data_IF_395495795138
#
_entry.id   IF_395495795138
#
_cell.length_a   1.000
_cell.length_b   1.000
_cell.length_c   1.000
_cell.angle_alpha   90.00
_cell.angle_beta   90.00
_cell.angle_gamma   90.00
#
_symmetry.space_group_name_H-M   'P 1'
#
loop_
_entity.id
_entity.type
_entity.pdbx_description
1 polymer ?
#
# COMPACT_ATOMS: atom_id res chain seq x y z
N UNK A 1 -9.94 -23.83 27.48
CA UNK A 1 -8.71 -24.56 26.69
C UNK A 1 -8.61 -23.76 25.45
N UNK A 2 -7.16 -23.50 25.22
CA UNK A 2 -6.72 -22.91 23.81
C UNK A 2 -6.54 -23.73 22.55
N UNK A 3 -7.44 -24.01 22.19
CA UNK A 3 -7.72 -24.66 20.87
C UNK A 3 -6.58 -24.03 19.89
N UNK A 4 -5.35 -24.90 20.25
CA UNK A 4 -3.73 -24.57 19.59
C UNK A 4 -4.65 -24.80 17.73
N UNK A 5 -3.98 -23.83 17.67
CA UNK A 5 -3.96 -23.63 15.65
C UNK A 5 -3.23 -24.29 14.99
N UNK A 6 -3.74 -25.65 14.04
CA UNK A 6 -3.02 -26.62 12.82
C UNK A 6 -1.55 -25.45 12.51
N UNK A 7 -0.09 -25.65 12.92
CA UNK A 7 0.46 -25.53 12.13
C UNK A 7 0.88 -25.68 10.89
N UNK A 8 1.33 -24.36 10.02
CA UNK A 8 1.36 -24.65 8.31
C UNK A 8 2.94 -24.61 8.11
N UNK A 9 3.59 -25.39 7.25
CA UNK A 9 5.03 -25.37 7.83
C UNK A 9 5.41 -26.44 6.34
N UNK A 10 4.91 -26.62 5.82
CA UNK A 10 5.17 -27.85 4.61
C UNK A 10 3.94 -28.16 3.91
N UNK A 11 4.04 -28.75 2.83
CA UNK A 11 3.19 -28.90 1.55
C UNK A 11 1.62 -29.77 1.87
N UNK A 12 1.93 -30.39 2.46
CA UNK A 12 0.80 -31.13 3.12
C UNK A 12 0.14 -30.71 4.09
N UNK A 13 0.46 -30.23 5.20
CA UNK A 13 -0.33 -29.03 6.19
C UNK A 13 -0.33 -27.98 5.62
N UNK A 14 -0.07 -27.47 4.27
CA UNK A 14 -0.98 -26.33 3.47
C UNK A 14 -2.00 -27.14 2.84
N UNK A 15 -1.89 -28.05 2.48
CA UNK A 15 -2.88 -28.59 1.72
C UNK A 15 -4.14 -29.19 2.52
N UNK A 16 -3.87 -29.81 3.78
CA UNK A 16 -4.84 -29.83 4.83
C UNK A 16 -5.01 -28.33 5.01
N UNK A 17 -4.66 -27.47 4.81
CA UNK A 17 -5.06 -26.03 5.47
C UNK A 17 -6.09 -25.93 4.34
N UNK A 18 -6.11 -25.97 3.27
CA UNK A 18 -6.79 -25.57 2.17
C UNK A 18 -8.23 -26.32 2.27
N UNK A 19 -8.22 -27.65 2.66
CA UNK A 19 -9.05 -28.46 3.21
C UNK A 19 -10.19 -27.72 4.21
N UNK A 20 -9.30 -27.60 5.09
CA UNK A 20 -10.07 -26.83 6.32
C UNK A 20 -11.32 -25.59 5.65
N UNK A 21 -10.41 -24.65 5.71
CA UNK A 21 -10.34 -23.44 5.03
C UNK A 21 -11.52 -23.82 3.96
N UNK A 22 -11.72 -24.34 3.18
CA UNK A 22 -12.52 -24.73 1.86
C UNK A 22 -14.09 -25.26 2.61
N UNK A 23 -13.79 -26.16 3.81
CA UNK A 23 -15.36 -27.26 4.46
C UNK A 23 -15.77 -25.15 5.11
N UNK A 24 -14.86 -24.49 5.66
CA UNK A 24 -15.47 -23.62 6.65
C UNK A 24 -16.03 -22.33 5.82
N UNK A 25 -15.61 -22.05 4.44
CA UNK A 25 -15.79 -20.92 3.19
C UNK A 25 -17.21 -21.74 2.82
N UNK A 26 -17.75 -22.91 2.66
CA UNK A 26 -18.81 -23.75 2.20
C UNK A 26 -19.96 -23.36 3.23
N UNK A 27 -19.56 -23.46 4.66
CA UNK A 27 -20.50 -23.66 5.72
C UNK A 27 -20.56 -21.58 5.82
N UNK A 28 -19.83 -20.53 5.53
CA UNK A 28 -19.76 -19.54 5.70
C UNK A 28 -20.41 -18.94 4.48
N UNK A 29 -20.42 -19.49 3.20
CA UNK A 29 -21.16 -18.42 2.39
C UNK A 29 -22.53 -19.03 2.09
N UNK A 30 -23.41 -19.91 3.46
CA UNK A 30 -25.04 -20.02 3.56
C UNK A 30 -25.12 -18.27 4.70
N UNK A 31 -24.57 -17.64 4.83
CA UNK A 31 -24.74 -17.09 6.08
C UNK A 31 -25.49 -15.70 5.55
N UNK A 32 -26.27 -15.28 6.63
CA UNK A 32 -27.41 -14.17 5.83
C UNK A 32 -26.38 -12.96 5.88
N UNK A 33 -26.79 -11.63 5.65
CA UNK A 33 -25.99 -10.42 5.77
C UNK A 33 -26.42 -9.79 7.62
N UNK A 34 -27.09 -10.23 7.59
CA UNK A 34 -27.02 -9.59 9.31
C UNK A 34 -25.59 -10.81 10.22
N UNK A 35 -25.37 -11.62 9.63
CA UNK A 35 -24.69 -12.65 10.74
C UNK A 35 -23.30 -12.09 9.92
N UNK A 36 -23.24 -12.30 8.85
CA UNK A 36 -21.90 -11.17 7.97
C UNK A 36 -21.64 -9.93 8.56
N UNK A 37 -22.41 -9.29 8.49
CA UNK A 37 -22.31 -8.11 9.25
C UNK A 37 -22.03 -7.74 11.02
N UNK A 38 -22.69 -8.79 11.83
CA UNK A 38 -22.45 -8.92 13.17
C UNK A 38 -20.88 -9.44 13.04
N UNK A 39 -20.37 -10.08 12.42
CA UNK A 39 -19.16 -11.38 12.67
C UNK A 39 -17.96 -9.79 11.94
N UNK A 40 -18.56 -9.07 10.87
CA UNK A 40 -17.20 -8.07 10.39
C UNK A 40 -17.05 -7.37 11.56
N UNK A 41 -18.35 -6.23 12.37
CA UNK A 41 -17.98 -5.64 13.42
C UNK A 41 -17.50 -5.95 14.41
N UNK A 42 -16.85 -7.29 14.92
CA UNK A 42 -16.64 -7.72 15.71
C UNK A 42 -15.44 -7.82 15.93
N UNK A 43 -14.96 -8.14 14.61
CA UNK A 43 -13.69 -8.13 14.03
C UNK A 43 -12.97 -7.30 13.65
N UNK A 44 -13.59 -6.01 13.21
CA UNK A 44 -12.85 -4.64 13.43
C UNK A 44 -12.67 -3.67 14.39
N UNK A 45 -13.37 -3.81 15.54
CA UNK A 45 -13.52 -3.35 16.63
C UNK A 45 -12.21 -4.06 17.43
N UNK A 46 -12.15 -5.43 17.44
CA UNK A 46 -11.11 -6.10 18.00
C UNK A 46 -9.80 -5.99 17.50
N UNK A 47 -9.70 -5.52 15.75
CA UNK A 47 -9.07 -5.34 15.35
C UNK A 47 -7.85 -3.83 15.52
N UNK A 48 -9.28 -2.71 16.01
CA UNK A 48 -8.65 -1.09 16.16
C UNK A 48 -8.27 -1.32 17.69
N UNK A 49 -9.07 -2.01 18.50
CA UNK A 49 -8.26 -1.91 20.29
C UNK A 49 -7.32 -1.92 20.11
N UNK A 50 -6.30 -3.22 19.06
CA UNK A 50 -5.19 -3.54 18.87
C UNK A 50 -4.39 -3.30 18.63
N UNK A 51 -4.64 -2.22 17.95
CA UNK A 51 -3.97 -1.18 16.97
C UNK A 51 -2.47 -0.83 17.46
N UNK A 52 -2.43 -0.48 18.78
CA UNK A 52 -1.24 -0.28 19.31
C UNK A 52 -0.21 -1.26 19.73
N UNK A 53 -0.67 -2.10 20.54
CA UNK A 53 0.41 -3.07 20.25
C UNK A 53 0.83 -3.74 19.20
N UNK A 54 0.10 -4.00 18.11
CA UNK A 54 0.24 -4.42 16.90
C UNK A 54 1.20 -3.44 15.81
N UNK A 55 1.30 -2.10 16.62
CA UNK A 55 1.94 -1.00 15.56
C UNK A 55 3.57 -1.27 16.55
N UNK A 56 3.55 -1.64 17.49
CA UNK A 56 4.95 -1.79 18.85
C UNK A 56 5.45 -2.91 17.95
N UNK A 57 4.34 -4.45 18.07
CA UNK A 57 5.08 -5.66 17.09
C UNK A 57 5.76 -5.38 16.50
N UNK A 58 5.32 -4.68 15.30
CA UNK A 58 5.55 -4.65 13.52
C UNK A 58 6.96 -3.67 13.60
N UNK A 59 7.22 -2.92 14.52
CA UNK A 59 7.94 -1.71 14.46
C UNK A 59 9.67 -2.45 15.26
N UNK A 60 8.90 -3.48 16.08
CA UNK A 60 9.95 -4.40 16.96
C UNK A 60 10.53 -5.29 15.86
N UNK A 61 9.72 -5.91 15.30
CA UNK A 61 10.07 -7.02 14.28
C UNK A 61 10.66 -6.91 13.15
N UNK A 62 10.56 -5.79 12.98
CA UNK A 62 11.10 -5.46 10.96
C UNK A 62 12.00 -4.72 11.59
N UNK A 63 12.16 -3.92 12.31
CA UNK A 63 13.15 -2.70 12.60
C UNK A 63 12.94 -1.55 11.61
N UNK A 64 11.44 -1.46 10.89
CA UNK A 64 10.78 0.00 9.93
C UNK A 64 10.17 0.72 10.68
N UNK A 65 9.80 1.51 9.85
CA UNK A 65 8.70 2.66 10.50
C UNK A 65 9.04 3.73 11.74
N UNK A 66 7.34 4.14 11.37
CA UNK A 66 7.31 4.83 13.11
C UNK A 66 5.99 4.13 13.49
N UNK A 67 5.92 3.97 14.99
CA UNK A 67 5.10 3.63 15.82
C UNK A 67 4.03 4.50 15.73
N UNK A 68 3.74 5.70 16.14
CA UNK A 68 2.73 6.19 16.02
C UNK A 68 1.96 6.28 14.77
N UNK A 69 2.63 6.35 13.54
CA UNK A 69 1.67 6.42 11.75
C UNK A 69 1.78 4.66 11.39
N UNK A 70 1.58 3.41 12.05
CA UNK A 70 1.57 2.33 12.38
C UNK A 70 0.10 2.44 12.83
N UNK A 71 -0.24 2.55 13.81
CA UNK A 71 -1.20 2.84 14.76
C UNK A 71 -2.20 3.80 13.85
N UNK A 72 -1.77 4.73 13.10
CA UNK A 72 -3.31 5.57 12.13
C UNK A 72 -3.04 4.42 11.20
N UNK A 73 -1.90 3.70 10.36
CA UNK A 73 -2.26 2.77 9.59
C UNK A 73 -3.18 1.49 9.61
N UNK A 74 -3.15 1.19 11.39
CA UNK A 74 -3.97 -0.03 11.58
C UNK A 74 -5.62 0.41 11.74
N UNK A 75 -5.45 1.73 12.70
CA UNK A 75 -6.99 1.73 12.99
C UNK A 75 -8.05 2.97 11.42
N UNK A 76 -6.68 2.58 10.41
CA UNK A 76 -7.48 3.23 9.29
C UNK A 76 -7.80 1.85 8.18
N UNK A 77 -6.79 0.78 8.93
CA UNK A 77 -7.55 -0.67 8.21
C UNK A 77 -8.87 -1.35 8.62
N UNK A 78 -8.92 -1.26 10.12
CA UNK A 78 -10.21 -1.35 11.01
C UNK A 78 -10.85 -0.69 10.70
N UNK A 79 -11.02 0.68 11.16
CA UNK A 79 -12.20 1.55 11.00
C UNK A 79 -12.74 2.29 9.83
N UNK A 80 -11.89 3.18 9.76
CA UNK A 80 -12.65 3.54 8.44
C UNK A 80 -12.90 1.87 7.02
N UNK A 81 -11.76 1.47 7.07
CA UNK A 81 -12.66 -0.01 6.38
C UNK A 81 -14.27 -0.09 6.62
N UNK A 82 -14.24 -0.59 8.09
CA UNK A 82 -15.43 -0.84 8.46
C UNK A 82 -16.40 0.09 7.93
N UNK A 83 -16.32 1.42 8.32
CA UNK A 83 -17.00 2.80 8.68
C UNK A 83 -17.80 2.20 6.86
N UNK A 84 -16.84 2.22 5.74
CA UNK A 84 -17.07 2.20 4.77
C UNK A 84 -18.15 1.06 4.05
N UNK A 85 -17.80 0.20 4.51
CA UNK A 85 -18.18 -1.20 4.40
C UNK A 85 -19.49 -1.67 4.82
N UNK A 86 -19.70 -1.09 5.88
CA UNK A 86 -20.69 -1.94 7.15
C UNK A 86 -21.79 -1.90 6.45
N UNK A 87 -22.73 -0.92 5.96
CA UNK A 87 -23.90 -0.99 5.32
C UNK A 87 -23.93 -1.50 3.89
N UNK A 88 -22.70 -2.00 3.13
CA UNK A 88 -22.79 -2.38 2.14
C UNK A 88 -23.15 -3.94 1.97
N UNK A 89 -23.94 -3.73 0.63
CA UNK A 89 -24.84 -5.45 1.11
C UNK A 89 -23.75 -6.27 0.03
N UNK A 90 -23.47 -7.82 0.54
CA UNK A 90 -22.41 -8.86 0.24
C UNK A 90 -22.94 -9.88 0.13
N UNK A 91 -24.34 -10.67 -0.07
CA UNK A 91 -25.24 -11.57 0.45
C UNK A 91 -26.59 -11.16 -0.37
N UNK A 92 -27.00 -12.41 -1.17
CA UNK A 92 -28.19 -12.70 -1.85
C UNK A 92 -28.35 -11.55 -3.18
N UNK A 93 -29.59 -11.31 -3.41
CA UNK A 93 -30.23 -10.51 -4.47
C UNK A 93 -29.75 -9.06 -4.52
N UNK A 94 -28.86 -8.11 -4.65
CA UNK A 94 -28.45 -7.05 -4.55
C UNK A 94 -28.78 -6.22 -5.37
N UNK A 95 -29.67 -6.87 -6.75
CA UNK A 95 -30.50 -5.21 -7.61
C UNK A 95 -31.29 -6.43 -8.50
N UNK A 96 -32.60 -6.01 -8.86
CA UNK A 96 -33.18 -6.93 -9.63
C UNK A 96 -33.82 -5.70 -10.77
N UNK A 97 -33.70 -6.28 -11.93
CA UNK A 97 -34.75 -5.23 -12.92
C UNK A 97 -35.51 -6.31 -13.52
N UNK A 98 -36.68 -5.74 -13.34
CA UNK A 98 -37.78 -6.43 -13.47
C UNK A 98 -38.16 -6.31 -15.26
N UNK A 99 -38.26 -4.92 -15.89
CA UNK A 99 -37.82 -4.87 -17.27
C UNK A 99 -36.76 -5.75 -18.31
N UNK A 100 -36.00 -6.43 -17.66
CA UNK A 100 -35.20 -6.93 -18.50
C UNK A 100 -35.21 -8.64 -17.63
N UNK A 101 -35.52 -8.57 -16.76
CA UNK A 101 -35.87 -10.00 -16.11
C UNK A 101 -34.19 -10.53 -15.63
N UNK A 102 -33.55 -9.55 -15.04
CA UNK A 102 -32.18 -9.45 -14.59
C UNK A 102 -32.44 -9.43 -13.17
N UNK A 103 -31.24 -10.25 -12.33
CA UNK A 103 -30.74 -10.47 -11.15
C UNK A 103 -28.99 -10.15 -10.96
N UNK A 104 -28.88 -9.25 -10.17
CA UNK A 104 -27.48 -9.23 -9.53
C UNK A 104 -27.75 -9.44 -8.77
N UNK A 105 -26.49 -10.80 -8.11
CA UNK A 105 -26.68 -11.88 -6.43
C UNK A 105 -24.73 -11.65 -6.35
N UNK A 106 -24.92 -11.47 -4.84
CA UNK A 106 -23.71 -11.14 -4.80
C UNK A 106 -23.10 -12.89 -4.16
N UNK A 107 -21.95 -13.66 -4.62
CA UNK A 107 -21.77 -14.71 -3.96
C UNK A 107 -19.94 -14.57 -3.90
N UNK A 108 -20.23 -15.09 -2.98
CA UNK A 108 -18.30 -15.41 -2.32
C UNK A 108 -17.31 -16.36 -3.50
N UNK A 109 -16.04 -15.59 -3.86
CA UNK A 109 -15.10 -16.63 -4.65
C UNK A 109 -14.71 -17.37 -4.42
N UNK A 110 -15.08 -17.93 -3.43
CA UNK A 110 -14.13 -18.67 -2.78
C UNK A 110 -12.54 -19.15 -1.03
N UNK A 111 -11.51 -19.66 -1.62
CA UNK A 111 -10.14 -19.29 -0.73
C UNK A 111 -9.54 -18.41 -1.33
N UNK A 112 -8.97 -17.51 -0.78
CA UNK A 112 -8.54 -16.03 -1.32
C UNK A 112 -7.20 -16.64 -0.68
N UNK A 113 -6.02 -16.51 -1.56
CA UNK A 113 -4.59 -16.64 -1.40
C UNK A 113 -4.61 -14.63 -0.88
N UNK A 114 -4.05 -14.58 0.21
CA UNK A 114 -3.29 -13.23 0.48
C UNK A 114 -1.79 -13.27 1.07
N UNK A 115 -0.99 -12.71 -0.05
CA UNK A 115 0.20 -11.85 0.64
C UNK A 115 0.55 -11.12 0.91
N UNK A 116 1.35 -11.19 2.02
CA UNK A 116 1.34 -10.24 3.08
C UNK A 116 3.08 -9.42 3.01
N UNK A 117 2.78 -7.75 2.59
CA UNK A 117 4.23 -7.56 2.89
C UNK A 117 4.87 -7.24 3.99
N UNK A 118 6.23 -7.29 3.77
CA UNK A 118 6.97 -6.55 5.33
C UNK A 118 6.94 -5.04 5.73
N UNK A 119 6.28 -4.13 5.05
CA UNK A 119 6.14 -2.94 4.88
C UNK A 119 4.78 -2.18 5.91
N UNK A 120 4.00 -3.03 5.23
CA UNK A 120 2.58 -2.83 6.62
C UNK A 120 2.13 -4.58 6.77
N UNK A 121 2.82 -5.09 7.68
CA UNK A 121 2.27 -6.57 7.38
C UNK A 121 0.82 -6.72 8.63
N UNK A 122 0.67 -5.49 9.65
CA UNK A 122 -0.75 -5.96 10.46
C UNK A 122 -1.69 -5.03 9.91
N UNK A 123 -1.64 -4.06 9.61
CA UNK A 123 -2.26 -3.31 8.85
C UNK A 123 -3.19 -3.73 7.00
N UNK A 124 -2.30 -4.36 6.55
CA UNK A 124 -2.59 -5.48 5.42
C UNK A 124 -3.60 -6.19 5.84
N UNK A 125 -3.17 -7.36 6.57
CA UNK A 125 -3.48 -8.15 7.26
C UNK A 125 -4.27 -8.01 8.05
N UNK A 126 -4.83 -7.27 8.87
CA UNK A 126 -6.35 -6.29 9.11
C UNK A 126 -7.24 -6.18 7.71
N UNK A 127 -6.78 -5.53 7.02
CA UNK A 127 -7.25 -4.99 5.61
C UNK A 127 -8.06 -6.28 5.11
N UNK A 128 -7.28 -7.34 4.76
CA UNK A 128 -7.69 -8.44 3.44
C UNK A 128 -8.67 -9.01 4.37
N UNK A 129 -8.39 -9.38 5.84
CA UNK A 129 -9.16 -10.51 6.73
C UNK A 129 -10.43 -9.91 7.05
N UNK A 130 -10.85 -8.62 6.97
CA UNK A 130 -11.87 -7.93 7.16
C UNK A 130 -12.60 -8.00 5.81
N UNK A 131 -11.90 -7.52 4.72
CA UNK A 131 -12.33 -7.61 3.38
C UNK A 131 -13.20 -9.20 3.07
N UNK A 132 -12.29 -10.29 3.28
CA UNK A 132 -12.86 -11.46 3.29
C UNK A 132 -13.97 -12.07 3.83
N UNK A 133 -13.80 -11.61 5.39
CA UNK A 133 -15.61 -12.18 5.98
C UNK A 133 -16.57 -11.17 5.65
N UNK A 134 -16.20 -9.88 5.32
CA UNK A 134 -17.13 -9.37 4.88
C UNK A 134 -17.95 -9.93 3.72
N UNK A 135 -17.38 -10.49 2.64
CA UNK A 135 -17.68 -11.21 1.43
C UNK A 135 -18.12 -12.44 1.66
N UNK A 136 -17.98 -13.44 2.79
CA UNK A 136 -18.03 -14.82 2.48
C UNK A 136 -17.22 -15.50 2.14
N UNK A 137 -15.80 -15.43 1.79
CA UNK A 137 -14.68 -16.23 1.34
C UNK A 137 -13.82 -16.58 2.69
N UNK A 138 -13.06 -17.19 1.83
CA UNK A 138 -12.25 -17.78 2.74
C UNK A 138 -10.94 -17.56 2.65
N UNK A 139 -9.74 -17.39 3.45
CA UNK A 139 -8.54 -17.20 3.13
C UNK A 139 -7.29 -17.81 4.26
N UNK A 140 -6.38 -18.02 3.11
CA UNK A 140 -5.13 -18.38 3.48
C UNK A 140 -3.84 -17.07 3.87
N UNK A 141 -3.20 -16.67 4.39
CA UNK A 141 -2.31 -15.75 4.43
C UNK A 141 -0.79 -16.39 4.16
N UNK A 142 -0.09 -15.56 3.44
CA UNK A 142 1.14 -16.24 2.90
C UNK A 142 2.28 -14.78 3.60
N UNK A 143 2.73 -14.41 5.16
CA UNK A 143 3.18 -13.71 5.92
C UNK A 143 4.71 -13.38 4.82
N UNK A 144 5.40 -12.31 5.05
CA UNK A 144 6.41 -12.20 4.82
C UNK A 144 7.44 -12.61 5.73
N UNK A 145 8.50 -13.11 5.66
CA UNK A 145 9.58 -13.93 6.44
C UNK A 145 9.68 -13.13 7.55
N UNK A 146 10.52 -11.85 7.40
CA UNK A 146 10.48 -10.57 8.28
C UNK A 146 9.73 -9.94 8.87
N UNK A 147 8.44 -10.19 8.62
CA UNK A 147 6.85 -9.56 9.55
C UNK A 147 5.99 -10.88 10.01
N UNK A 148 6.19 -12.20 10.16
CA UNK A 148 5.68 -13.07 9.92
C UNK A 148 5.08 -13.21 11.77
N UNK A 149 5.40 -12.61 12.75
CA UNK A 149 4.57 -12.82 13.93
C UNK A 149 3.93 -11.65 13.93
N UNK A 150 4.35 -9.98 13.47
CA UNK A 150 2.93 -9.44 13.76
C UNK A 150 1.74 -9.83 12.46
N UNK A 151 2.00 -10.04 11.15
CA UNK A 151 0.85 -10.67 10.11
C UNK A 151 0.49 -11.55 11.50
N UNK A 152 1.15 -12.71 11.62
CA UNK A 152 0.05 -13.71 12.24
C UNK A 152 -0.60 -12.90 13.90
N UNK A 153 0.01 -11.92 14.49
CA UNK A 153 -0.63 -11.85 15.86
C UNK A 153 -2.07 -11.03 15.32
N UNK A 154 -1.90 -9.81 14.19
CA UNK A 154 -2.90 -9.31 13.71
C UNK A 154 -4.50 -10.32 12.98
N UNK A 155 -3.62 -11.13 12.49
CA UNK A 155 -4.87 -12.23 11.76
C UNK A 155 -5.73 -12.62 12.87
N UNK A 156 -4.68 -13.40 14.02
CA UNK A 156 -5.70 -14.17 15.15
C UNK A 156 -6.14 -13.19 15.93
N UNK A 157 -6.21 -12.36 16.10
CA UNK A 157 -6.95 -10.98 16.83
C UNK A 157 -8.19 -11.25 15.96
N UNK A 158 -8.10 -10.51 15.03
CA UNK A 158 -9.34 -10.79 13.54
C UNK A 158 -10.24 -12.21 13.80
N UNK A 159 -9.70 -12.99 13.63
CA UNK A 159 -9.99 -14.39 13.57
C UNK A 159 -10.79 -15.03 14.89
N UNK A 160 -10.01 -14.54 16.11
CA UNK A 160 -10.30 -14.86 17.32
C UNK A 160 -12.26 -14.24 17.43
N UNK A 161 -12.26 -12.96 16.97
CA UNK A 161 -13.12 -12.24 17.45
C UNK A 161 -14.19 -12.51 16.35
N UNK A 162 -14.00 -12.88 15.27
CA UNK A 162 -15.11 -13.17 14.01
C UNK A 162 -15.59 -15.03 14.72
N UNK A 163 -15.00 -15.48 14.77
CA UNK A 163 -15.23 -16.68 15.78
C UNK A 163 -16.27 -17.00 16.74
N UNK A 164 -15.84 -15.54 18.04
CA UNK A 164 -16.45 -15.14 19.05
C UNK A 164 -18.21 -15.08 18.47
N UNK A 165 -18.12 -14.05 17.12
CA UNK A 165 -19.33 -13.51 16.25
C UNK A 165 -19.90 -14.45 15.83
N UNK A 166 -19.35 -15.83 15.37
CA UNK A 166 -19.60 -16.88 15.22
C UNK A 166 -19.44 -17.27 13.31
N UNK A 167 -18.41 -16.75 13.64
CA UNK A 167 -17.78 -17.42 12.37
C UNK A 167 -17.40 -18.74 12.46
N UNK A 168 -17.11 -19.28 11.07
CA UNK A 168 -16.43 -20.81 11.20
C UNK A 168 -14.96 -20.64 11.86
N UNK A 169 -14.44 -21.89 12.83
CA UNK A 169 -13.64 -21.79 13.21
C UNK A 169 -12.03 -21.82 12.24
N UNK A 170 -12.46 -22.35 11.12
CA UNK A 170 -11.69 -22.67 10.00
C UNK A 170 -11.15 -21.67 8.96
N UNK A 171 -12.42 -20.59 8.79
CA UNK A 171 -12.19 -19.42 7.65
C UNK A 171 -10.81 -19.17 7.49
N UNK A 172 -10.04 -18.62 8.11
CA UNK A 172 -8.62 -18.10 8.09
C UNK A 172 -7.70 -18.68 8.53
N UNK A 173 -6.68 -19.15 7.61
CA UNK A 173 -5.52 -19.79 7.82
C UNK A 173 -4.09 -19.01 8.18
N UNK A 174 -3.19 -19.36 7.91
CA UNK A 174 -1.72 -18.62 7.69
C UNK A 174 -0.28 -19.81 7.28
N UNK A 175 0.35 -19.67 6.83
CA UNK A 175 1.87 -20.27 6.98
C UNK A 175 2.39 -19.83 8.14
N UNK A 176 2.99 -20.88 9.04
CA UNK A 176 3.57 -20.67 9.46
C UNK A 176 5.41 -20.45 9.82
N UNK A 177 5.82 -20.97 8.66
CA UNK A 177 7.02 -21.27 8.11
C UNK A 177 6.96 -21.27 6.43
N UNK A 178 6.72 -19.53 6.31
CA UNK A 178 6.96 -18.99 4.76
C UNK A 178 8.18 -19.51 4.02
N UNK A 179 7.62 -19.71 2.42
CA UNK A 179 8.91 -20.25 2.12
C UNK A 179 8.47 -19.63 0.42
N UNK A 180 8.99 -19.59 -0.60
CA UNK A 180 8.73 -19.21 -1.89
C UNK A 180 7.67 -20.33 -2.36
N UNK A 181 8.53 -21.37 -2.39
CA UNK A 181 7.78 -23.20 -2.11
C UNK A 181 5.95 -23.20 -2.01
N UNK A 182 6.36 -22.77 -0.49
CA UNK A 182 4.49 -22.93 -0.31
C UNK A 182 3.83 -21.44 -0.39
N UNK A 183 4.16 -20.52 -0.71
CA UNK A 183 3.40 -19.19 -1.57
C UNK A 183 3.11 -19.36 -2.45
N UNK A 184 3.76 -20.05 -3.87
CA UNK A 184 3.89 -20.57 -5.15
C UNK A 184 2.58 -21.27 -4.93
N UNK A 185 2.88 -22.50 -4.16
CA UNK A 185 1.87 -23.28 -4.02
C UNK A 185 0.16 -22.95 -3.41
N UNK A 186 0.56 -21.99 -2.34
CA UNK A 186 -0.98 -21.08 -2.08
C UNK A 186 -1.87 -20.24 -2.92
N UNK A 187 -1.17 -20.11 -4.16
CA UNK A 187 -1.41 -18.78 -5.42
C UNK A 187 -1.55 -20.05 -6.45
N UNK A 188 -1.53 -21.00 -6.29
CA UNK A 188 -1.92 -22.18 -7.80
C UNK A 188 -2.98 -22.56 -7.03
N UNK A 189 -3.28 -22.85 -5.69
CA UNK A 189 -4.83 -23.47 -5.19
C UNK A 189 -5.36 -22.89 -5.48
N UNK A 190 -5.49 -21.26 -4.84
CA UNK A 190 -6.40 -20.90 -4.59
C UNK A 190 -7.25 -20.32 -5.41
N UNK A 191 -8.75 -19.75 -5.32
CA UNK A 191 -9.38 -19.59 -6.61
C UNK A 191 -9.05 -17.92 -6.48
N UNK A 192 -8.93 -16.94 -6.28
CA UNK A 192 -8.34 -15.89 -6.18
C UNK A 192 -6.97 -15.83 -5.14
N UNK A 193 -5.94 -14.74 -5.39
CA UNK A 193 -5.00 -14.20 -5.21
C UNK A 193 -5.24 -12.31 -4.92
N UNK A 194 -4.86 -12.55 -3.49
CA UNK A 194 -4.63 -10.85 -2.94
C UNK A 194 -3.11 -10.41 -2.59
N UNK A 195 -1.94 -10.10 -3.74
CA UNK A 195 -0.79 -10.25 -3.55
C UNK A 195 -0.70 -8.44 -3.06
N UNK A 196 0.27 -8.33 -2.17
CA UNK A 196 1.21 -7.34 -1.97
C UNK A 196 2.57 -7.65 -1.61
N UNK A 197 3.20 -6.87 -2.63
CA UNK A 197 4.93 -7.02 -2.84
C UNK A 197 5.68 -6.70 -3.49
N UNK A 198 7.10 -6.73 -3.81
CA UNK A 198 7.63 -6.65 -4.48
C UNK A 198 7.51 -6.94 -5.92
N UNK A 199 7.78 -6.47 -7.33
CA UNK A 199 7.93 -7.17 -8.65
C UNK A 199 8.07 -8.49 -8.63
N UNK A 200 8.44 -8.77 -8.14
CA UNK A 200 8.87 -10.52 -8.56
C UNK A 200 7.50 -11.26 -7.59
N UNK A 201 7.37 -10.90 -6.57
CA UNK A 201 6.10 -11.51 -6.33
C UNK A 201 4.63 -11.47 -6.60
N UNK A 202 4.39 -10.03 -7.55
CA UNK A 202 3.26 -9.68 -8.04
C UNK A 202 3.58 -10.08 -9.47
N UNK A 203 4.70 -10.39 -10.18
CA UNK A 203 4.97 -11.50 -11.19
C UNK A 203 4.42 -12.87 -10.99
N UNK A 204 4.81 -13.51 -9.81
CA UNK A 204 4.49 -14.58 -9.51
C UNK A 204 2.94 -15.30 -9.40
N UNK A 205 2.36 -13.88 -8.82
CA UNK A 205 0.79 -14.05 -8.95
C UNK A 205 0.16 -13.66 -9.57
N UNK A 206 0.51 -13.07 -11.06
CA UNK A 206 0.12 -12.96 -12.49
C UNK A 206 -0.18 -13.96 -13.51
N UNK A 207 1.27 -14.42 -13.06
CA UNK A 207 1.47 -15.70 -13.90
C UNK A 207 1.42 -17.80 -13.41
N UNK A 208 0.23 -17.09 -11.76
CA UNK A 208 -0.07 -18.49 -11.29
C UNK A 208 -1.05 -18.77 -12.12
N UNK A 209 -1.63 -18.79 -12.95
CA UNK A 209 -3.31 -18.92 -13.47
C UNK A 209 -4.29 -18.68 -12.95
N UNK A 210 -4.83 -18.13 -12.30
CA UNK A 210 -5.26 -17.73 -11.17
C UNK A 210 -5.42 -16.22 -11.63
N UNK A 211 -7.11 -15.79 -10.88
CA UNK A 211 -7.71 -14.55 -11.10
C UNK A 211 -6.83 -13.94 -10.17
N UNK A 212 -5.80 -12.83 -10.09
CA UNK A 212 -4.94 -11.86 -9.34
C UNK A 212 -5.45 -10.61 -9.32
N UNK A 213 -5.18 -10.15 -7.74
CA UNK A 213 -4.95 -8.48 -7.31
C UNK A 213 -4.18 -8.64 -7.04
N UNK A 214 -2.72 -8.50 -7.78
CA UNK A 214 -1.23 -7.37 -7.63
C UNK A 214 -1.00 -5.51 -7.42
N UNK A 215 -0.55 -5.63 -5.86
CA UNK A 215 -0.09 -4.70 -5.95
C UNK A 215 1.40 -4.73 -5.57
N UNK A 216 2.03 -3.50 -6.60
CA UNK A 216 3.64 -3.69 -6.71
C UNK A 216 4.34 -2.53 -6.54
N UNK A 217 5.23 -2.05 -6.80
CA UNK A 217 6.10 -0.64 -6.34
C UNK A 217 5.13 0.40 -6.72
N UNK A 218 5.40 1.37 -5.98
CA UNK A 218 4.76 2.87 -6.28
C UNK A 218 5.78 3.95 -6.69
N UNK A 219 6.00 4.68 -8.13
CA UNK A 219 6.22 5.62 -8.33
C UNK A 219 6.20 6.71 -8.22
N UNK A 220 5.47 7.19 -7.26
CA UNK A 220 4.23 9.15 -7.46
C UNK A 220 5.55 9.92 -7.56
N UNK A 221 5.20 10.55 -8.70
CA UNK A 221 5.91 12.05 -8.96
C UNK A 221 5.32 12.85 -8.46
N UNK A 222 5.21 14.13 -8.02
CA UNK A 222 4.68 15.23 -7.91
C UNK A 222 5.19 16.55 -9.13
N UNK A 223 4.18 16.75 -9.22
CA UNK A 223 4.25 17.92 -9.69
C UNK A 223 3.87 19.88 -9.72
N UNK A 224 4.76 19.97 -9.47
CA UNK A 224 4.36 21.39 -8.62
C UNK A 224 4.24 22.42 -9.85
N UNK A 225 3.49 23.10 -10.21
CA UNK A 225 3.19 24.10 -11.04
C UNK A 225 3.57 25.10 -10.76
N UNK A 226 3.40 26.53 -11.51
CA UNK A 226 4.39 27.87 -10.99
C UNK A 226 3.21 28.38 -10.30
N UNK A 227 1.94 27.89 -10.82
CA UNK A 227 0.20 28.77 -9.80
C UNK A 227 0.31 28.33 -8.22
N UNK A 228 1.55 27.04 -8.49
CA UNK A 228 0.88 26.14 -6.96
C UNK A 228 1.50 26.89 -5.50
N UNK A 229 0.30 26.35 -4.32
CA UNK A 229 0.84 27.29 -3.31
C UNK A 229 2.17 26.27 -2.98
N UNK A 230 3.05 27.03 -3.02
CA UNK A 230 4.29 26.38 -2.83
C UNK A 230 4.79 25.97 -1.21
N UNK A 231 3.95 27.14 -0.43
CA UNK A 231 4.19 26.32 1.27
C UNK A 231 3.48 24.78 1.03
N UNK A 232 2.14 24.98 0.67
CA UNK A 232 0.69 23.77 0.86
C UNK A 232 1.65 22.84 -0.02
N UNK A 233 2.48 22.90 -0.72
CA UNK A 233 2.80 21.74 -1.58
C UNK A 233 4.29 20.99 -0.69
N UNK A 234 4.85 22.02 -0.38
CA UNK A 234 6.47 21.83 0.52
C UNK A 234 5.89 20.78 1.56
N UNK A 235 4.82 21.52 2.17
CA UNK A 235 4.50 20.74 3.57
C UNK A 235 3.51 19.59 3.06
N UNK A 236 3.19 19.26 2.51
CA UNK A 236 2.33 18.53 2.33
C UNK A 236 3.25 17.03 1.55
N UNK A 237 4.50 17.52 1.07
CA UNK A 237 5.17 16.02 0.28
C UNK A 237 6.13 15.94 1.18
N UNK A 238 6.49 17.09 2.27
CA UNK A 238 7.46 16.40 3.72
C UNK A 238 6.45 15.57 4.39
N UNK A 239 5.07 16.24 4.64
CA UNK A 239 4.22 15.29 5.59
C UNK A 239 3.81 13.81 5.20
N UNK A 240 3.88 13.47 3.31
CA UNK A 240 3.77 12.25 3.15
C UNK A 240 5.03 11.38 3.44
N UNK A 241 6.51 12.02 2.71
CA UNK A 241 7.47 11.36 2.91
C UNK A 241 7.77 11.06 3.82
N UNK A 242 7.67 11.55 5.12
CA UNK A 242 8.16 10.85 6.56
C UNK A 242 7.44 10.55 7.40
N UNK A 243 5.78 10.11 6.59
CA UNK A 243 4.75 9.37 7.29
C UNK A 243 5.51 7.95 7.06
N UNK A 244 5.33 7.04 8.19
CA UNK A 244 6.12 6.09 8.56
C UNK A 244 7.43 5.23 7.72
N UNK A 245 8.30 6.90 7.60
CA UNK A 245 9.87 7.01 7.31
C UNK A 245 9.54 6.89 5.55
N UNK A 246 8.41 7.02 5.20
CA UNK A 246 8.44 6.86 3.65
C UNK A 246 7.74 5.09 3.11
N UNK A 247 7.58 5.00 4.01
CA UNK A 247 7.11 3.25 4.01
C UNK A 247 5.13 3.10 3.30
N UNK A 248 4.97 4.07 2.43
CA UNK A 248 3.65 3.97 1.95
C UNK A 248 3.68 3.85 0.09
N UNK A 249 3.38 2.59 -0.15
CA UNK A 249 3.85 2.86 -2.27
C UNK A 249 3.35 4.12 -2.71
N UNK A 250 2.22 4.73 -2.14
CA UNK A 250 1.63 6.01 -2.74
C UNK A 250 2.67 7.57 -2.23
N UNK A 251 3.56 7.32 -1.33
CA UNK A 251 4.04 8.31 -1.07
C UNK A 251 5.17 9.19 -2.46
N UNK A 252 5.46 9.73 -2.52
CA UNK A 252 5.97 10.79 -3.53
C UNK A 252 7.55 9.94 -3.45
N UNK A 253 8.13 9.49 -4.70
CA UNK A 253 9.36 9.60 -4.72
C UNK A 253 10.15 10.32 -6.20
N UNK A 254 9.27 11.23 -6.33
CA UNK A 254 10.14 12.42 -7.07
C UNK A 254 9.50 13.65 -7.10
N UNK A 255 9.73 14.86 -6.93
CA UNK A 255 9.38 16.28 -7.36
C UNK A 255 9.63 16.67 -8.41
N UNK A 256 8.72 17.05 -9.60
CA UNK A 256 9.30 17.74 -10.66
C UNK A 256 8.69 19.05 -10.61
N UNK A 257 9.56 20.44 -10.34
CA UNK A 257 9.26 21.51 -9.91
C UNK A 257 9.40 22.63 -11.53
N UNK A 258 8.78 23.24 -11.57
CA UNK A 258 8.79 24.36 -13.04
C UNK A 258 9.98 25.37 -12.66
N UNK A 259 10.96 25.29 -13.73
CA UNK A 259 12.29 26.38 -13.42
C UNK A 259 11.79 27.66 -13.17
N UNK A 260 10.52 28.47 -13.35
CA UNK A 260 10.58 29.81 -13.29
C UNK A 260 10.34 29.64 -11.23
N UNK A 261 9.89 28.46 -10.64
CA UNK A 261 9.59 28.44 -9.25
C UNK A 261 10.72 27.72 -8.43
N UNK A 262 11.44 27.22 -9.02
CA UNK A 262 12.54 25.69 -8.35
C UNK A 262 13.29 26.08 -7.56
N UNK A 263 13.83 27.68 -7.44
CA UNK A 263 14.70 27.77 -6.40
C UNK A 263 13.90 28.48 -5.20
N UNK A 264 12.73 28.76 -5.07
CA UNK A 264 12.00 28.91 -4.23
C UNK A 264 11.17 27.89 -3.54
N UNK A 265 11.11 26.66 -4.51
CA UNK A 265 10.82 25.89 -3.70
C UNK A 265 11.80 24.84 -3.38
N UNK A 266 13.02 24.70 -3.98
CA UNK A 266 14.33 24.20 -3.12
C UNK A 266 14.57 25.10 -1.85
N UNK A 267 14.64 26.28 -1.81
CA UNK A 267 14.70 27.03 -0.55
C UNK A 267 13.77 27.11 0.63
N UNK A 268 12.52 26.58 0.44
CA UNK A 268 11.24 25.97 1.01
C UNK A 268 11.45 24.78 1.56
N UNK A 269 12.12 23.89 0.80
CA UNK A 269 12.42 22.41 1.60
C UNK A 269 13.63 22.41 2.41
N UNK A 270 14.35 23.19 2.42
CA UNK A 270 15.67 23.84 3.38
C UNK A 270 15.12 24.48 4.49
N UNK A 271 14.26 25.24 4.54
CA UNK A 271 13.88 25.96 5.62
C UNK A 271 13.32 25.14 6.19
N UNK A 272 12.88 23.58 5.58
CA UNK A 272 11.39 22.74 6.65
C UNK A 272 12.64 21.89 7.36
N UNK A 273 13.80 21.04 7.37
CA UNK A 273 14.52 20.52 7.55
C UNK A 273 15.11 19.57 6.38
N UNK A 274 14.78 19.77 5.03
CA UNK A 274 15.19 18.75 4.09
C UNK A 274 16.66 18.93 3.97
N UNK A 275 17.31 18.33 3.39
CA UNK A 275 18.71 18.52 3.37
C UNK A 275 19.31 17.80 1.82
N UNK A 276 19.31 18.98 1.14
CA UNK A 276 20.04 19.03 -0.58
C UNK A 276 21.28 18.63 -0.36
N UNK A 277 21.14 17.50 -0.52
CA UNK A 277 22.44 16.78 -1.49
C UNK A 277 23.82 17.40 -1.94
N UNK A 278 24.99 17.72 -2.03
CA UNK A 278 25.93 18.01 -2.98
C UNK A 278 26.18 17.01 -4.13
N UNK A 279 26.43 17.27 -5.38
CA UNK A 279 27.09 16.25 -6.06
C UNK A 279 27.80 15.30 -5.55
N UNK A 280 28.98 14.95 -4.82
CA UNK A 280 29.27 13.91 -4.12
C UNK A 280 28.59 13.39 -3.11
N UNK A 281 28.00 13.88 -2.34
CA UNK A 281 26.67 13.09 -1.48
C UNK A 281 25.90 12.28 -2.25
N UNK A 282 25.31 13.29 -3.65
CA UNK A 282 24.17 12.20 -4.22
C UNK A 282 24.64 11.16 -4.89
N UNK A 283 25.90 10.71 -5.20
CA UNK A 283 26.75 9.81 -5.76
C UNK A 283 26.42 8.84 -4.21
N UNK A 284 27.05 9.18 -3.37
CA UNK A 284 26.84 8.52 -2.26
C UNK A 284 25.38 7.59 -2.19
N UNK A 285 24.78 8.21 -1.80
CA UNK A 285 23.42 7.94 -1.59
C UNK A 285 22.94 7.70 -2.68
N UNK A 286 23.16 7.89 -4.03
CA UNK A 286 22.94 6.45 -5.01
C UNK A 286 23.30 5.21 -4.94
N UNK A 287 24.27 5.12 -4.73
CA UNK A 287 25.23 4.11 -4.37
C UNK A 287 24.63 2.76 -3.15
N UNK A 288 24.07 3.58 -2.04
CA UNK A 288 23.06 3.20 -1.11
C UNK A 288 21.83 2.70 -1.17
N UNK A 289 20.77 3.57 -2.14
CA UNK A 289 19.62 3.29 -2.46
C UNK A 289 19.77 1.90 -3.65
N UNK A 290 19.84 1.29 -4.18
CA UNK A 290 20.24 -0.06 -4.88
C UNK A 290 21.73 -0.27 -4.73
N UNK A 291 21.52 -1.70 -4.36
CA UNK A 291 22.78 -2.56 -4.49
C UNK A 291 22.23 -4.02 -5.16
N UNK A 292 23.57 -4.45 -5.73
CA UNK A 292 23.31 -5.38 -7.11
C UNK A 292 21.42 -5.62 -8.18
N UNK A 293 21.29 -4.09 -8.47
CA UNK A 293 20.16 -3.59 -9.19
C UNK A 293 18.87 -3.98 -8.60
N UNK A 294 18.46 -3.62 -6.93
CA UNK A 294 17.60 -4.60 -6.18
C UNK A 294 17.75 -3.22 -5.11
N UNK A 295 16.75 -2.73 -4.41
CA UNK A 295 16.11 -1.96 -3.14
C UNK A 295 16.95 -2.00 -1.92
N UNK A 296 18.14 -1.51 -1.97
CA UNK A 296 18.78 -1.72 -0.52
C UNK A 296 17.61 -1.94 0.93
N UNK A 297 17.46 -2.82 1.30
CA UNK A 297 16.54 -3.43 2.10
C UNK A 297 16.82 -2.94 3.71
N UNK A 298 18.18 -1.91 3.95
CA UNK A 298 18.85 -1.94 4.61
C UNK A 298 18.27 -0.27 5.16
N UNK A 299 17.96 0.82 4.24
CA UNK A 299 17.18 1.91 4.08
C UNK A 299 15.47 1.69 4.02
N UNK A 300 14.84 1.16 3.64
CA UNK A 300 13.64 1.03 3.70
C UNK A 300 12.83 1.30 5.39
N UNK A 301 12.01 1.82 5.22
CA UNK A 301 11.00 2.45 6.26
C UNK A 301 12.38 3.41 7.48
N UNK A 302 13.38 3.59 7.19
CA UNK A 302 14.47 4.14 8.24
C UNK A 302 14.58 5.77 7.75
N UNK A 303 14.72 6.42 8.71
CA UNK A 303 15.00 8.18 8.95
C UNK A 303 15.92 8.42 7.89
N UNK A 304 16.18 9.50 7.66
CA UNK A 304 16.98 10.57 6.72
C UNK A 304 18.32 10.46 7.23
N UNK A 305 18.44 10.79 8.50
CA UNK A 305 20.08 10.37 8.97
C UNK A 305 20.33 9.29 8.96
N UNK A 306 19.28 8.19 9.43
CA UNK A 306 20.20 6.57 9.08
C UNK A 306 20.57 6.48 7.77
N UNK A 307 19.62 6.88 6.84
CA UNK A 307 20.08 6.58 5.41
C UNK A 307 21.45 7.04 4.86
N UNK A 308 21.80 8.36 5.72
CA UNK A 308 23.06 9.65 5.59
C UNK A 308 24.22 8.73 5.89
N UNK A 309 23.92 8.04 7.07
CA UNK A 309 25.54 7.46 8.23
C UNK A 309 25.31 6.00 6.95
N UNK A 310 24.64 4.91 6.45
CA UNK A 310 24.54 4.14 5.38
C UNK A 310 25.39 4.52 4.67
N UNK A 311 25.19 6.27 3.60
CA UNK A 311 26.16 6.28 2.81
C UNK A 311 27.56 7.04 2.90
N UNK A 312 27.78 7.18 4.43
CA UNK A 312 29.10 7.72 4.44
C UNK A 312 29.34 9.46 4.61
N UNK A 313 27.74 10.05 4.64
CA UNK A 313 27.51 11.30 4.71
C UNK A 313 27.10 11.72 5.66
N UNK A 314 27.35 13.30 6.56
CA UNK A 314 26.62 14.14 7.64
C UNK A 314 26.01 14.68 7.35
N UNK A 315 24.87 14.64 8.07
CA UNK A 315 23.70 15.50 8.19
C UNK A 315 23.31 16.09 9.62
N UNK A 316 22.37 17.64 9.33
CA UNK A 316 21.91 17.89 10.64
C UNK A 316 21.17 16.58 11.44
N UNK A 317 21.40 16.58 12.75
CA UNK A 317 20.02 15.63 13.22
C UNK A 317 18.75 15.35 13.26
N UNK A 318 18.01 17.20 12.88
CA UNK A 318 16.49 16.97 12.36
C UNK A 318 16.25 16.90 11.25
N UNK A 319 17.14 16.70 10.08
CA UNK A 319 17.68 15.62 8.81
C UNK A 319 15.98 15.10 8.71
N UNK A 320 15.08 15.55 7.86
CA UNK A 320 13.41 14.83 7.61
C UNK A 320 13.80 14.17 6.34
N UNK A 321 14.18 14.48 5.24
CA UNK A 321 14.15 14.29 4.18
C UNK A 321 15.68 14.17 3.47
N UNK A 322 16.37 13.43 2.52
CA UNK A 322 17.33 14.10 1.94
C UNK A 322 16.84 13.73 0.87
N UNK A 323 17.37 15.24 -0.24
CA UNK A 323 16.95 15.41 -1.44
C UNK A 323 18.18 15.20 -2.36
N UNK A 324 18.17 14.68 -3.55
CA UNK A 324 18.96 14.35 -4.84
C UNK A 324 18.26 15.33 -6.32
N UNK A 325 19.29 16.59 -6.47
CA UNK A 325 19.17 17.35 -7.58
C UNK A 325 19.55 15.97 -8.51
N UNK A 326 18.42 15.41 -9.28
CA UNK A 326 19.04 14.89 -10.82
C UNK A 326 18.40 15.20 -12.02
N UNK A 327 18.79 14.62 -12.71
CA UNK A 327 18.12 14.88 -14.33
C UNK A 327 17.26 13.87 -15.08
N UNK A 328 18.38 12.65 -15.17
CA UNK A 328 17.67 11.24 -15.83
C UNK A 328 16.82 10.76 -14.91
N UNK A 329 15.38 10.81 -15.68
CA UNK A 329 14.23 9.97 -15.26
C UNK A 329 14.03 8.58 -15.44
N UNK A 330 15.18 7.97 -16.09
CA UNK A 330 14.95 6.19 -16.83
C UNK A 330 15.32 5.57 -15.31
N UNK A 331 15.03 4.67 -15.35
CA UNK A 331 15.23 3.90 -14.39
C UNK A 331 16.63 2.73 -14.18
N UNK A 332 17.74 3.70 -15.04
CA UNK A 332 19.22 3.69 -14.38
C UNK A 332 19.53 4.57 -13.77
N UNK A 333 18.91 5.58 -13.17
CA UNK A 333 19.24 6.41 -12.34
C UNK A 333 18.37 5.69 -10.98
N UNK A 334 18.99 5.82 -9.80
CA UNK A 334 18.50 4.82 -8.44
C UNK A 334 17.56 5.77 -7.83
N UNK A 335 17.79 7.22 -8.42
CA UNK A 335 16.87 8.10 -7.41
C UNK A 335 15.23 8.34 -8.39
N UNK A 336 15.34 7.81 -9.45
CA UNK A 336 14.09 7.71 -10.14
C UNK A 336 13.36 6.58 -9.91
N UNK A 337 13.89 5.34 -8.78
CA UNK A 337 13.13 4.40 -8.60
C UNK A 337 12.45 4.57 -7.23
N UNK A 338 11.47 3.51 -7.18
CA UNK A 338 10.83 3.45 -5.85
C UNK A 338 11.95 3.50 -4.69
N UNK A 339 11.99 4.14 -3.47
CA UNK A 339 12.48 4.01 -2.31
C UNK A 339 12.28 4.00 -0.46
N UNK A 340 10.82 3.88 -0.80
CA UNK A 340 10.09 3.32 0.71
C UNK A 340 10.75 3.85 2.13
N UNK A 341 11.27 5.03 1.64
CA UNK A 341 12.16 6.01 2.96
C UNK A 341 12.23 7.30 2.44
N UNK A 342 12.92 7.95 3.41
CA UNK A 342 12.96 9.98 2.90
C UNK A 342 13.59 10.17 2.00
N UNK A 343 13.77 9.41 1.40
CA UNK A 343 14.98 10.24 -0.40
C UNK A 343 13.77 10.29 -1.13
N UNK A 344 14.30 11.74 -1.69
CA UNK A 344 13.21 12.04 -2.74
C UNK A 344 14.22 12.48 -4.19
N UNK A 345 14.43 12.69 -5.40
CA UNK A 345 14.31 12.68 -6.32
C UNK A 345 13.80 14.49 -6.71
N UNK A 346 14.53 15.51 -6.99
CA UNK A 346 14.12 16.82 -7.48
C UNK A 346 14.88 16.69 -8.66
N UNK A 347 13.23 17.26 -9.56
CA UNK A 347 14.11 17.71 -11.14
C UNK A 347 13.40 18.77 -11.46
N UNK A 348 13.93 19.33 -12.03
CA UNK A 348 13.86 20.90 -12.97
C UNK A 348 13.16 20.78 -14.30
N UNK A 349 12.14 21.47 -14.30
CA UNK A 349 11.58 20.97 -15.78
C UNK A 349 11.65 22.71 -16.45
N UNK A 350 11.54 22.19 -17.70
CA UNK A 350 11.54 23.49 -18.62
C UNK A 350 10.30 24.23 -18.60
N UNK A 351 9.43 23.88 -18.55
CA UNK A 351 7.32 24.43 -18.73
C UNK A 351 6.89 23.18 -17.97
N UNK A 352 5.52 23.28 -18.36
CA UNK A 352 4.52 22.09 -17.80
C UNK A 352 4.16 21.10 -18.81
N UNK A 353 4.35 21.14 -19.99
CA UNK A 353 5.21 20.18 -20.71
C UNK A 353 5.39 19.13 -20.57
N UNK A 354 6.95 19.41 -19.86
CA UNK A 354 8.13 18.67 -20.00
C UNK A 354 8.34 18.36 -18.64
N UNK A 355 7.77 18.69 -17.42
CA UNK A 355 7.05 18.01 -16.51
C UNK A 355 5.87 16.83 -16.37
N UNK A 356 4.66 17.02 -16.63
CA UNK A 356 3.84 16.25 -17.35
C UNK A 356 4.60 14.96 -17.79
N UNK A 357 5.87 15.36 -19.16
CA UNK A 357 6.65 14.02 -19.68
C UNK A 357 7.25 13.36 -18.99
N UNK A 358 7.98 14.32 -17.98
CA UNK A 358 8.76 13.37 -16.95
C UNK A 358 8.10 12.69 -15.86
N UNK A 359 6.95 13.01 -15.23
CA UNK A 359 5.90 12.50 -14.70
C UNK A 359 5.56 11.24 -15.21
N UNK A 360 5.55 11.24 -16.25
CA UNK A 360 4.87 9.89 -17.29
C UNK A 360 6.12 8.84 -17.20
N UNK A 361 6.84 9.44 -18.02
CA UNK A 361 8.14 8.59 -17.86
C UNK A 361 8.31 7.56 -16.85
N UNK A 362 8.62 8.21 -15.25
CA UNK A 362 8.38 8.24 -13.68
C UNK A 362 7.46 6.53 -13.80
N UNK A 363 6.35 7.03 -14.14
CA UNK A 363 5.02 6.21 -13.93
C UNK A 363 5.38 5.02 -14.64
N UNK A 364 4.81 5.05 -16.12
CA UNK A 364 5.10 4.03 -17.29
C UNK A 364 6.48 2.85 -16.84
N UNK A 365 7.69 3.61 -16.51
CA UNK A 365 8.84 2.62 -16.34
C UNK A 365 8.84 1.96 -14.98
N UNK A 366 8.25 2.87 -13.91
CA UNK A 366 8.43 2.06 -12.40
C UNK A 366 7.01 2.44 -11.18
N UNK A 367 5.71 2.51 -12.05
CA UNK A 367 4.70 2.54 -10.84
C UNK A 367 3.33 2.67 -12.16
N UNK A 368 3.25 2.54 -13.18
CA UNK A 368 2.09 2.08 -13.85
C UNK A 368 1.07 1.36 -13.06
N UNK A 369 -0.02 2.47 -12.96
CA UNK A 369 -1.48 1.84 -12.64
C UNK A 369 -1.37 2.55 -11.16
N UNK A 370 -0.64 3.11 -11.05
CA UNK A 370 -0.61 3.73 -9.67
C UNK A 370 -0.82 4.93 -8.83
N UNK A 371 -0.56 5.87 -8.34
CA UNK A 371 -0.76 7.07 -8.04
C UNK A 371 0.29 8.09 -8.33
N UNK A 372 -0.59 9.22 -8.76
CA UNK A 372 0.50 10.47 -9.43
C UNK A 372 -0.14 11.61 -8.32
N UNK A 373 0.66 12.73 -8.34
CA UNK A 373 0.38 13.97 -7.74
C UNK A 373 0.92 15.20 -8.55
N UNK A 374 -0.26 16.11 -8.46
CA UNK A 374 -0.30 17.76 -8.72
C UNK A 374 -0.41 18.79 -7.52
N UNK A 375 0.33 19.35 -7.54
CA UNK A 375 0.14 20.78 -6.71
C UNK A 375 -0.06 22.23 -7.81
N UNK A 376 -1.11 22.75 -8.02
CA UNK A 376 -1.70 23.43 -8.93
C UNK A 376 -2.51 24.74 -8.36
N UNK A 377 -2.92 25.67 -9.12
CA UNK A 377 -3.90 26.46 -9.06
C UNK A 377 -5.37 25.90 -9.57
N UNK A 378 -6.24 25.17 -9.33
CA UNK A 378 -7.26 24.52 -9.81
C UNK A 378 -8.02 25.70 -10.12
N UNK A 379 -8.34 26.63 -9.83
CA UNK A 379 -9.73 27.68 -10.19
C UNK A 379 -8.96 28.15 -12.08
N UNK A 380 -7.75 28.71 -12.03
CA UNK A 380 -7.33 29.45 -13.16
C UNK A 380 -6.58 28.17 -13.79
N UNK A 381 -5.51 26.89 -13.47
CA UNK A 381 -5.46 26.30 -14.72
C UNK A 381 -6.06 25.17 -14.95
N UNK A 382 -7.19 24.94 -15.51
CA UNK A 382 -7.96 23.99 -15.51
C UNK A 382 -7.50 23.15 -16.89
N UNK A 383 -6.98 23.59 -17.59
CA UNK A 383 -6.55 23.39 -19.32
C UNK A 383 -5.34 22.65 -18.61
N UNK A 384 -4.35 22.77 -17.94
CA UNK A 384 -3.01 21.76 -17.48
C UNK A 384 -4.03 20.75 -16.88
N UNK A 385 -4.77 21.40 -15.61
CA UNK A 385 -5.00 19.58 -14.84
C UNK A 385 -5.80 19.17 -15.74
N UNK A 386 -6.72 19.63 -16.81
CA UNK A 386 -6.86 18.14 -18.11
C UNK A 386 -6.01 17.93 -18.56
N UNK A 387 -5.39 18.45 -18.83
CA UNK A 387 -3.45 17.77 -19.89
C UNK A 387 -3.20 16.68 -18.75
N UNK A 388 -2.98 16.97 -17.08
CA UNK A 388 -2.21 15.78 -16.25
C UNK A 388 -3.50 14.97 -16.20
N UNK A 389 -4.82 14.59 -16.19
CA UNK A 389 -5.29 14.00 -15.61
C UNK A 389 -5.63 12.93 -16.98
N UNK A 390 -5.61 13.47 -18.32
CA UNK A 390 -5.59 12.85 -19.48
C UNK A 390 -4.17 11.81 -19.63
N UNK A 391 -3.23 12.40 -19.03
CA UNK A 391 -2.10 11.91 -19.57
C UNK A 391 -1.17 10.95 -18.52
N UNK A 392 -1.72 10.64 -17.11
CA UNK A 392 -1.09 10.22 -16.24
C UNK A 392 -1.96 8.91 -16.06
N UNK A 393 -1.24 7.73 -16.07
CA UNK A 393 -1.69 6.39 -16.51
C UNK A 393 -2.22 5.86 -15.28
N UNK A 394 -2.75 6.42 -14.19
CA UNK A 394 -2.19 6.04 -12.98
C UNK A 394 -3.97 5.96 -11.78
N UNK A 395 -4.37 5.09 -11.39
CA UNK A 395 -5.71 4.63 -10.55
C UNK A 395 -5.98 6.01 -9.44
N UNK A 396 -4.88 6.72 -8.85
CA UNK A 396 -5.07 8.00 -8.47
C UNK A 396 -4.51 8.65 -8.88
N UNK A 397 -5.29 9.65 -8.91
CA UNK A 397 -4.70 11.62 -9.42
C UNK A 397 -5.28 12.92 -8.27
N UNK A 398 -4.04 12.84 -7.30
CA UNK A 398 -4.30 13.38 -6.78
C UNK A 398 -4.13 15.07 -6.80
N UNK A 399 -4.78 15.93 -6.27
CA UNK A 399 -4.25 17.66 -6.63
C UNK A 399 -4.31 17.99 -5.17
N UNK A 400 -3.10 19.02 -5.11
CA UNK A 400 -2.90 19.52 -4.23
C UNK A 400 -2.97 19.01 -2.44
N UNK A 401 -2.54 17.50 -2.64
CA UNK A 401 -3.13 17.10 -1.39
C UNK A 401 -1.64 15.89 -1.06
N UNK A 402 -1.23 15.31 0.06
CA UNK A 402 -0.44 14.44 0.14
C UNK A 402 -0.80 12.93 -0.47
N UNK A 403 0.70 12.77 -0.93
CA UNK A 403 0.03 11.63 -1.58
C UNK A 403 -0.11 10.15 -1.15
N UNK A 404 0.63 9.92 0.26
CA UNK A 404 0.61 8.95 1.31
C UNK A 404 -0.75 9.18 1.65
N UNK A 405 -1.37 9.93 2.05
CA UNK A 405 -2.67 9.76 3.08
C UNK A 405 -3.75 9.57 2.06
N UNK A 406 -3.52 10.20 0.70
CA UNK A 406 -4.68 10.33 -0.47
C UNK A 406 -4.36 9.20 -1.00
N UNK A 407 -3.73 8.80 -1.28
CA UNK A 407 -3.15 7.44 -1.90
C UNK A 407 -4.06 6.13 -1.43
N UNK A 408 -4.37 5.92 -0.34
CA UNK A 408 -5.01 4.76 0.46
C UNK A 408 -6.32 5.58 0.76
N UNK A 409 -6.99 6.69 0.28
CA UNK A 409 -8.16 6.78 0.56
C UNK A 409 -8.30 7.81 2.04
N UNK A 410 -9.65 8.46 2.17
CA UNK A 410 -10.54 8.53 3.12
C UNK A 410 -9.96 9.27 4.39
N UNK A 411 -8.70 9.02 4.63
CA UNK A 411 -7.40 9.67 6.04
C UNK A 411 -7.85 10.98 5.97
N UNK A 412 -8.25 11.67 4.71
CA UNK A 412 -8.19 12.86 4.85
C UNK A 412 -9.83 13.45 4.11
N UNK A 413 -10.86 14.07 4.68
CA UNK A 413 -11.95 14.09 4.03
C UNK A 413 -12.10 13.61 2.46
N UNK A 414 -11.43 12.87 1.86
CA UNK A 414 -11.58 12.94 0.36
C UNK A 414 -12.80 11.60 0.03
N UNK A 415 -13.50 11.77 -0.70
CA UNK A 415 -14.59 10.17 -0.95
C UNK A 415 -13.92 9.40 -1.65
N UNK A 416 -12.61 9.12 -1.78
CA UNK A 416 -12.12 7.86 -2.18
C UNK A 416 -12.05 6.68 -1.77
N UNK A 417 -12.45 5.41 -2.28
CA UNK A 417 -12.68 4.21 -1.63
C UNK A 417 -12.04 3.51 -0.83
N UNK A 418 -11.38 3.64 0.55
CA UNK A 418 -10.47 3.12 1.25
C UNK A 418 -10.31 1.48 0.93
N UNK A 419 -8.65 1.64 0.59
CA UNK A 419 -8.14 0.19 0.11
C UNK A 419 -6.77 0.31 0.43
N UNK A 420 -5.75 -0.94 0.70
CA UNK A 420 -4.47 -1.44 1.10
C UNK A 420 -3.85 -1.81 0.15
N UNK A 421 -4.99 -2.27 -0.99
CA UNK A 421 -4.39 -3.12 -2.14
C UNK A 421 -5.11 -2.31 -3.80
N UNK A 422 -4.05 -1.52 -4.17
CA UNK A 422 -4.21 -0.84 -4.99
C UNK A 422 -3.91 -1.81 -5.86
N UNK A 423 -4.11 -1.64 -7.51
CA UNK A 423 -3.83 -1.91 -8.65
C UNK A 423 -2.20 -1.65 -9.20
N UNK A 424 -1.40 -2.41 -9.58
CA UNK A 424 -0.39 -1.72 -10.54
C UNK A 424 0.01 -3.01 -11.54
N UNK A 425 1.04 -2.13 -12.89
CA UNK A 425 1.03 -3.26 -13.57
C UNK A 425 0.01 -3.27 -14.62
N UNK A 426 -0.86 -3.01 -14.47
CA UNK A 426 -2.21 -2.92 -15.54
C UNK A 426 -3.01 -1.16 -15.49
N UNK A 427 -2.82 -0.70 -16.59
CA UNK A 427 -3.48 0.39 -16.82
C UNK A 427 -4.97 0.25 -16.01
N UNK A 428 -5.42 1.45 -14.76
CA UNK A 428 -6.84 1.33 -14.38
C UNK A 428 -7.14 0.43 -13.29
N UNK A 429 -5.67 -0.11 -12.62
CA UNK A 429 -5.55 -0.51 -11.89
C UNK A 429 -6.47 -1.65 -11.59
N UNK A 430 -6.61 -2.40 -10.29
CA UNK A 430 -6.89 -3.50 -9.42
C UNK A 430 -6.92 -2.90 -8.24
N UNK A 431 -8.24 -2.66 -7.71
CA UNK A 431 -8.54 -2.32 -6.06
C UNK A 431 -9.63 -3.76 -5.86
N UNK A 432 -9.56 -4.24 -4.51
CA UNK A 432 -10.33 -5.37 -4.54
C UNK A 432 -11.77 -4.26 -3.51
N UNK A 433 -11.82 -2.94 -2.70
CA UNK A 433 -12.44 -2.13 -2.44
C UNK A 433 -13.35 -1.95 -3.83
N UNK A 434 -13.72 -2.17 -4.82
CA UNK A 434 -14.91 -1.44 -6.01
C UNK A 434 -15.00 -3.52 -6.50
#
# INVERSE_FOLDING_TARGET
MSDEYKVVDSVDSLQEAFDRVRKAQKEFSKYTQEQVDKIFKAAAIAANQARIPLAKMAVEETGMGVIEDKVIKNNYAAEYVYNKYRNVRTCGVLEEDKNFGIKKIAEPVGVIAAVIPTTNPTSTAIFKTLIALKTRNGMIISPHPRAKKSTIAATKIVLEAAIKAGAPKDIIAWIDVPSLELTNMLMQSADIILATGGPGMVKSAYSSGKPALGVGPGNTPAVIDESADILLAVNSIIHSKTFDNGMICASEQSVIVLDSIYDKVRDEFLKRNCYILNPEETEKVRKTIIINGALNAKIVGQKATRIAELAGITVPENTKILIGEVESVEMSEEFAREKLSPVLAMYRAKNFTDAVDKAYRLIEDGGLGHTSSIYINTLTEQEKLQTFYSTMKTYRVLVNTPASQGGIGDIYNFKLTPSLTLGCGTWGGNSVSE
#
